data_IF_034934153227
#
_entry.id   IF_034934153227
#
_cell.length_a   1.000
_cell.length_b   1.000
_cell.length_c   1.000
_cell.angle_alpha   90.00
_cell.angle_beta   90.00
_cell.angle_gamma   90.00
#
_symmetry.space_group_name_H-M   'P 1'
#
loop_
_entity.id
_entity.type
_entity.pdbx_description
1 polymer ?
#
# COMPACT_ATOMS: atom_id res chain seq x y z
N UNK A 1 -50.76 -9.06 1.86
CA UNK A 1 -49.97 -9.04 1.26
C UNK A 1 -48.82 -9.04 1.18
N UNK A 2 -47.63 -9.47 2.22
CA UNK A 2 -46.39 -9.29 1.75
C UNK A 2 -45.43 -8.62 0.76
N UNK A 3 -45.77 -7.86 0.12
CA UNK A 3 -44.51 -7.55 -0.82
C UNK A 3 -43.31 -8.00 -0.68
N UNK A 4 -42.58 -9.21 -0.75
CA UNK A 4 -41.14 -9.81 0.02
C UNK A 4 -40.26 -9.14 -1.32
N UNK A 5 -39.74 -7.61 -1.27
CA UNK A 5 -38.99 -7.40 -2.12
C UNK A 5 -37.34 -7.98 -2.45
N UNK A 6 -37.67 -9.27 -2.74
CA UNK A 6 -36.36 -10.70 -3.14
C UNK A 6 -35.75 -9.71 -3.92
N UNK A 7 -35.41 -8.62 -4.34
CA UNK A 7 -34.69 -7.50 -5.16
C UNK A 7 -32.93 -7.99 -5.56
N UNK A 8 -33.10 -9.53 -6.73
CA UNK A 8 -32.29 -10.17 -6.74
C UNK A 8 -31.06 -9.34 -6.87
N UNK A 9 -29.89 -9.42 -5.93
CA UNK A 9 -28.70 -8.83 -5.90
C UNK A 9 -27.89 -8.90 -7.35
N UNK A 10 -28.04 -7.39 -7.87
CA UNK A 10 -27.43 -7.15 -9.26
C UNK A 10 -25.87 -7.98 -10.06
N UNK A 11 -25.84 -8.69 -10.51
CA UNK A 11 -24.63 -9.48 -11.44
C UNK A 11 -23.31 -8.56 -11.21
N UNK A 12 -23.75 -7.44 -11.89
CA UNK A 12 -22.66 -6.63 -11.17
C UNK A 12 -22.01 -6.28 -10.16
N UNK A 13 -22.43 -6.61 -8.84
CA UNK A 13 -22.02 -6.78 -7.80
C UNK A 13 -21.81 -7.77 -7.30
N UNK A 14 -22.03 -9.39 -7.73
CA UNK A 14 -21.72 -10.30 -7.43
C UNK A 14 -20.42 -10.46 -7.75
N UNK A 15 -20.13 -10.28 -9.25
CA UNK A 15 -18.49 -9.88 -9.96
C UNK A 15 -17.87 -9.23 -9.48
N UNK A 16 -18.74 -7.92 -8.83
CA UNK A 16 -17.34 -7.20 -8.23
C UNK A 16 -16.99 -7.87 -6.52
N UNK A 17 -17.27 -8.50 -6.21
CA UNK A 17 -17.59 -9.03 -4.86
C UNK A 17 -16.28 -10.23 -5.18
N UNK A 18 -16.42 -10.54 -5.99
CA UNK A 18 -15.34 -11.65 -6.31
C UNK A 18 -14.36 -11.82 -6.82
N UNK A 19 -14.43 -10.51 -7.85
CA UNK A 19 -13.08 -10.01 -8.22
C UNK A 19 -12.37 -9.13 -7.09
N UNK A 20 -13.28 -8.67 -6.05
CA UNK A 20 -12.47 -8.02 -4.97
C UNK A 20 -12.13 -9.13 -4.01
N UNK A 21 -12.58 -10.69 -3.72
CA UNK A 21 -12.22 -11.48 -2.71
C UNK A 21 -10.63 -12.12 -3.89
N UNK A 22 -10.65 -12.47 -5.05
CA UNK A 22 -9.73 -12.92 -5.60
C UNK A 22 -8.41 -11.84 -5.80
N UNK A 23 -8.63 -10.54 -5.92
CA UNK A 23 -7.42 -9.22 -5.51
C UNK A 23 -7.08 -9.81 -3.57
N UNK A 24 -7.84 -10.11 -3.19
CA UNK A 24 -7.54 -10.16 -1.85
C UNK A 24 -6.51 -11.21 -1.67
N UNK A 25 -6.90 -12.61 -2.03
CA UNK A 25 -6.14 -13.65 -1.89
C UNK A 25 -4.64 -13.86 -2.30
N UNK A 26 -4.74 -12.84 -4.01
CA UNK A 26 -3.79 -12.78 -4.57
C UNK A 26 -2.31 -11.97 -3.49
N UNK A 27 -3.41 -10.36 -3.18
CA UNK A 27 -2.70 -9.50 -2.46
C UNK A 27 -2.27 -10.35 -0.77
N UNK A 28 -2.81 -10.68 -0.15
CA UNK A 28 -2.25 -11.80 1.19
C UNK A 28 -1.22 -12.44 0.77
N UNK A 29 -1.12 -13.57 -0.32
CA UNK A 29 0.05 -14.37 -0.74
C UNK A 29 1.54 -13.96 -1.24
N UNK A 30 1.53 -12.27 -1.45
CA UNK A 30 2.85 -11.71 -2.08
C UNK A 30 2.87 -11.07 -0.83
N UNK A 31 1.58 -10.58 0.24
CA UNK A 31 2.30 -9.92 1.55
C UNK A 31 2.75 -10.47 2.56
N UNK A 32 2.18 -12.25 2.72
CA UNK A 32 2.99 -13.03 3.41
C UNK A 32 4.42 -13.60 2.93
N UNK A 33 4.61 -13.18 1.87
CA UNK A 33 6.20 -13.45 1.69
C UNK A 33 7.06 -11.92 1.58
N UNK A 34 6.37 -11.17 1.81
CA UNK A 34 7.45 -9.76 1.69
C UNK A 34 7.50 -9.64 3.29
N UNK A 35 6.14 -9.21 4.09
CA UNK A 35 6.51 -10.00 5.68
C UNK A 35 7.66 -10.44 6.12
N UNK A 36 8.33 -11.63 5.41
CA UNK A 36 8.98 -12.63 5.99
C UNK A 36 10.05 -11.95 5.68
N UNK A 37 10.66 -10.96 4.75
CA UNK A 37 11.31 -10.32 4.53
C UNK A 37 12.11 -9.08 5.44
N UNK A 38 10.83 -8.57 6.18
CA UNK A 38 10.93 -7.29 6.92
C UNK A 38 10.75 -7.41 8.07
N UNK A 39 11.41 -8.50 8.65
CA UNK A 39 11.97 -8.69 10.29
C UNK A 39 13.01 -7.63 10.88
N UNK A 40 12.93 -7.90 12.08
CA UNK A 40 13.58 -6.46 12.65
C UNK A 40 15.00 -6.78 11.94
N UNK A 41 15.82 -8.30 12.18
CA UNK A 41 17.38 -8.49 11.76
C UNK A 41 17.62 -8.15 10.15
N UNK A 42 16.25 -9.06 9.10
CA UNK A 42 16.96 -8.56 8.10
C UNK A 42 16.87 -6.68 7.58
N UNK A 43 15.75 -6.31 8.37
CA UNK A 43 15.74 -4.67 7.93
C UNK A 43 17.02 -3.91 8.41
N UNK A 44 17.79 -4.64 9.72
CA UNK A 44 19.04 -3.65 10.34
C UNK A 44 20.38 -3.99 9.33
N UNK A 45 20.26 -5.33 8.62
CA UNK A 45 21.26 -5.24 7.57
C UNK A 45 21.26 -4.77 6.40
N UNK A 46 20.22 -3.94 6.21
CA UNK A 46 19.73 -2.81 5.08
C UNK A 46 20.53 -1.83 5.20
N UNK A 47 21.33 -1.35 4.16
CA UNK A 47 21.72 0.09 3.47
C UNK A 47 20.17 1.12 4.51
N UNK A 48 20.99 2.42 4.86
CA UNK A 48 20.01 3.46 5.38
C UNK A 48 18.25 3.37 4.25
N UNK A 49 18.79 3.94 3.13
CA UNK A 49 18.07 3.86 1.91
C UNK A 49 17.07 3.00 1.96
N UNK A 50 17.98 1.82 1.35
CA UNK A 50 17.01 0.35 1.16
C UNK A 50 15.94 0.28 2.33
N UNK A 51 16.25 0.72 3.58
CA UNK A 51 15.47 0.37 4.68
C UNK A 51 14.10 1.00 4.58
N UNK A 52 14.54 2.56 4.10
CA UNK A 52 13.68 3.29 4.67
C UNK A 52 12.59 3.23 3.33
N UNK A 53 13.14 2.77 2.41
CA UNK A 53 12.08 2.21 1.03
C UNK A 53 11.19 0.81 1.59
N UNK A 54 12.13 0.25 2.58
CA UNK A 54 11.50 -1.44 2.65
C UNK A 54 9.73 -0.68 3.95
N UNK A 55 10.19 0.41 4.80
CA UNK A 55 9.67 0.77 5.72
C UNK A 55 8.73 1.72 5.69
N UNK A 56 8.46 2.37 4.02
CA UNK A 56 7.78 3.37 3.48
C UNK A 56 6.90 2.39 2.83
N UNK A 57 6.98 0.83 2.18
CA UNK A 57 6.42 0.21 1.87
C UNK A 57 5.14 -0.59 2.53
N UNK A 58 5.83 -0.94 3.57
CA UNK A 58 5.34 -1.47 4.73
C UNK A 58 4.22 -0.36 4.95
N UNK A 59 4.21 0.96 5.50
CA UNK A 59 3.54 1.77 5.79
C UNK A 59 2.16 2.20 4.74
N UNK A 60 2.51 2.33 3.47
CA UNK A 60 1.55 2.16 2.43
C UNK A 60 0.70 1.50 2.53
N UNK A 61 1.09 -0.23 2.29
CA UNK A 61 0.30 -1.41 2.32
C UNK A 61 -0.15 -1.04 3.81
N UNK A 62 -0.06 -1.35 4.55
CA UNK A 62 -0.81 -0.84 6.05
C UNK A 62 -1.94 0.12 5.66
N UNK A 63 -1.46 1.20 5.21
CA UNK A 63 -2.99 2.37 4.82
C UNK A 63 -3.97 2.28 4.08
N UNK A 64 -3.16 1.23 2.94
CA UNK A 64 -3.81 0.94 1.85
C UNK A 64 -5.31 -0.26 2.13
N UNK A 65 -4.84 -1.08 3.27
CA UNK A 65 -5.49 -2.47 3.90
C UNK A 65 -6.38 -1.74 5.00
N UNK A 66 -6.03 -0.54 5.46
CA UNK A 66 -7.15 -0.03 6.51
C UNK A 66 -7.77 1.00 5.64
N UNK A 67 -7.65 1.62 4.69
CA UNK A 67 -8.80 2.00 3.82
C UNK A 67 -9.69 1.34 2.94
N UNK A 68 -9.17 0.25 2.45
CA UNK A 68 -10.20 -0.79 1.65
C UNK A 68 -10.87 -1.59 2.58
N UNK A 69 -10.77 -1.53 4.03
CA UNK A 69 -11.68 -2.58 4.88
C UNK A 69 -12.71 -0.86 5.37
N UNK A 70 -12.25 0.02 5.13
CA UNK A 70 -13.03 1.60 5.39
C UNK A 70 -14.08 1.76 4.15
N UNK A 71 -14.01 1.37 3.50
CA UNK A 71 -14.69 1.67 2.10
C UNK A 71 -15.36 0.04 2.18
N UNK A 72 -14.90 -1.06 2.48
CA UNK A 72 -15.96 -2.15 2.85
C UNK A 72 -17.07 -2.40 3.74
N UNK A 73 -16.87 -1.31 4.87
CA UNK A 73 -17.63 -0.73 5.77
C UNK A 73 -18.41 0.45 5.44
N UNK A 74 -18.50 0.84 3.88
CA UNK A 74 -19.23 2.02 3.63
C UNK A 74 -19.15 3.48 4.21
N UNK A 75 -17.51 3.23 4.70
CA UNK A 75 -17.13 4.84 5.49
C UNK A 75 -16.18 5.47 3.85
N UNK A 76 -16.77 7.25 4.07
CA UNK A 76 -16.09 8.03 3.01
C UNK A 76 -14.44 7.88 3.54
N UNK A 77 -13.28 7.20 2.67
CA UNK A 77 -12.23 7.82 3.27
C UNK A 77 -11.56 9.31 2.78
N UNK A 78 -12.61 10.08 2.33
CA UNK A 78 -12.25 11.76 1.73
C UNK A 78 -12.56 12.64 2.96
N UNK A 79 -13.47 12.14 4.20
CA UNK A 79 -13.59 12.49 5.12
C UNK A 79 -12.80 12.27 6.41
N UNK A 80 -12.78 10.79 6.13
CA UNK A 80 -12.29 10.15 7.45
C UNK A 80 -10.32 10.24 7.86
N UNK A 81 -9.89 10.36 8.75
CA UNK A 81 -8.88 10.89 9.62
C UNK A 81 -7.63 10.11 8.81
N UNK A 82 -7.75 8.82 8.44
CA UNK A 82 -7.12 8.31 7.61
C UNK A 82 -6.51 9.16 6.14
N UNK A 83 -7.27 10.27 5.69
CA UNK A 83 -6.83 11.21 4.76
C UNK A 83 -4.99 11.38 4.71
N UNK A 84 -4.87 11.84 6.26
CA UNK A 84 -3.95 12.35 6.58
C UNK A 84 -3.00 11.43 6.50
N UNK A 85 -2.99 10.23 6.55
CA UNK A 85 -1.75 9.13 6.85
C UNK A 85 -1.40 9.44 5.48
N UNK A 86 -2.96 9.08 4.17
CA UNK A 86 -2.14 9.54 2.62
C UNK A 86 -0.82 10.73 2.25
N UNK A 87 -1.88 11.72 3.25
CA UNK A 87 -0.89 13.03 3.06
C UNK A 87 0.52 12.76 3.26
N UNK A 88 0.70 12.06 4.72
CA UNK A 88 2.40 11.71 5.35
C UNK A 88 2.74 10.75 4.62
N UNK A 89 2.27 9.86 3.99
CA UNK A 89 2.92 8.85 2.96
C UNK A 89 3.59 9.96 1.72
N UNK A 90 2.73 10.86 1.07
CA UNK A 90 3.37 11.72 0.21
C UNK A 90 4.16 12.30 0.39
N UNK A 91 4.49 13.37 1.30
CA UNK A 91 5.47 13.90 2.15
C UNK A 91 6.68 13.08 2.36
N UNK A 92 6.34 11.74 3.09
CA UNK A 92 7.91 11.04 3.44
C UNK A 92 8.07 10.14 1.77
N UNK A 93 7.46 9.56 0.59
CA UNK A 93 7.86 9.24 -0.97
C UNK A 93 8.39 10.67 -1.42
N UNK A 94 8.18 11.82 -1.32
CA UNK A 94 8.48 12.82 -1.82
C UNK A 94 9.88 13.06 -0.83
N UNK A 95 10.24 13.07 0.10
CA UNK A 95 11.76 13.07 0.95
C UNK A 95 12.24 11.60 0.51
N UNK A 96 12.08 10.39 -0.07
CA UNK A 96 12.55 9.33 -0.23
C UNK A 96 13.04 9.72 -1.45
N UNK A 97 12.39 9.94 -2.59
CA UNK A 97 12.82 10.12 -3.60
C UNK A 97 13.83 11.57 -4.14
N UNK A 98 13.05 12.14 -3.38
CA UNK A 98 14.75 13.05 -2.84
C UNK A 98 16.66 12.64 -2.87
N UNK A 99 15.98 11.38 -1.58
CA UNK A 99 17.36 11.00 -1.08
C UNK A 99 18.02 10.36 -2.63
N UNK A 100 16.69 9.15 -3.22
CA UNK A 100 17.55 8.44 -4.17
C UNK A 100 17.80 9.48 -5.33
N UNK A 101 17.28 10.40 -5.89
CA UNK A 101 18.13 11.37 -6.68
C UNK A 101 19.11 11.88 -6.32
N UNK A 102 19.78 11.89 -5.20
CA UNK A 102 20.81 12.40 -5.10
C UNK A 102 21.88 10.91 -4.81
N UNK A 103 21.47 10.11 -4.55
CA UNK A 103 22.51 9.01 -4.47
C UNK A 103 22.78 8.40 -6.24
N UNK A 104 21.48 8.40 -7.07
CA UNK A 104 21.87 8.33 -8.48
C UNK A 104 22.73 9.15 -8.82
N UNK A 105 22.79 11.04 -8.82
CA UNK A 105 23.64 12.07 -9.11
C UNK A 105 24.83 11.42 -8.46
N UNK A 106 25.05 11.12 -7.60
CA UNK A 106 26.77 11.27 -7.14
C UNK A 106 27.47 9.70 -7.71
N UNK A 107 26.21 8.61 -8.00
CA UNK A 107 27.26 7.76 -9.03
C UNK A 107 27.34 7.69 -10.08
N UNK A 108 26.38 8.85 -10.46
CA UNK A 108 26.90 9.07 -12.33
C UNK A 108 28.18 10.07 -12.10
N UNK A 109 28.39 11.34 -11.23
CA UNK A 109 29.24 12.12 -11.45
C UNK A 109 30.28 11.21 -10.61
N UNK A 110 30.28 10.32 -9.79
CA UNK A 110 31.48 9.17 -9.47
C UNK A 110 32.28 8.27 -11.11
N UNK A 111 31.31 7.88 -11.61
CA UNK A 111 31.28 6.77 -13.28
C UNK A 111 32.16 7.76 -13.95
N UNK A 112 31.75 9.62 -14.11
CA UNK A 112 32.31 10.28 -15.25
C UNK A 112 33.07 10.53 -14.81
N UNK A 113 34.18 10.58 -13.57
CA UNK A 113 35.74 10.38 -13.20
C UNK A 113 37.10 9.64 -13.29
N UNK A 114 36.20 8.64 -14.07
CA UNK A 114 37.38 7.10 -14.12
C UNK A 114 37.57 7.10 -16.00
#
# INVERSE_FOLDING_TARGET
MGNDSNEAIPESVKFAVEMTSRNIDELKLNLEKFLICCDNETLSRMGPLERAQALYLIAQIATNLLALRLKCRGVDIRIHPIKKEFERLCLYEEKLQHWMDLEAKHYYEFASRE
#
